data_IF_900254010455
#
_entry.id   IF_900254010455
#
_cell.length_a   1.000
_cell.length_b   1.000
_cell.length_c   1.000
_cell.angle_alpha   90.00
_cell.angle_beta   90.00
_cell.angle_gamma   90.00
#
_symmetry.space_group_name_H-M   'P 1'
#
loop_
_entity.id
_entity.type
_entity.pdbx_description
1 polymer ?
#
# COMPACT_ATOMS: atom_id res chain seq x y z
N UNK A 1 4.78 34.27 3.74
CA UNK A 1 6.34 32.82 4.19
C UNK A 1 5.86 31.57 3.74
N UNK A 2 6.20 30.78 2.46
CA UNK A 2 5.86 30.00 2.54
C UNK A 2 6.88 29.10 2.10
N UNK A 3 7.52 28.35 2.74
CA UNK A 3 8.54 27.90 3.31
C UNK A 3 8.29 26.30 3.63
N UNK A 4 7.53 25.42 2.97
CA UNK A 4 6.82 24.16 3.26
C UNK A 4 6.95 23.08 2.03
N UNK A 5 7.58 23.77 1.08
CA UNK A 5 7.70 22.84 -0.67
C UNK A 5 8.68 22.04 -0.85
N UNK A 6 9.83 22.49 0.28
CA UNK A 6 11.44 21.51 0.51
C UNK A 6 11.90 20.26 1.08
N UNK A 7 10.82 19.95 1.79
CA UNK A 7 10.81 18.22 2.22
C UNK A 7 10.65 17.15 0.93
N UNK A 8 11.90 16.33 0.92
CA UNK A 8 11.99 15.37 -0.30
C UNK A 8 10.73 14.61 0.17
N UNK A 9 9.36 14.53 -0.79
CA UNK A 9 8.59 13.31 -0.95
C UNK A 9 9.17 12.00 -0.58
N UNK A 10 8.29 11.28 0.25
CA UNK A 10 8.70 9.92 0.76
C UNK A 10 8.79 8.91 -0.34
N UNK A 11 9.86 8.39 -0.65
CA UNK A 11 10.00 7.08 -1.75
C UNK A 11 9.18 6.46 -1.91
N UNK A 12 8.20 5.93 -2.85
CA UNK A 12 7.02 4.92 -2.75
C UNK A 12 7.89 3.76 -1.80
N UNK A 13 6.84 3.24 -1.57
CA UNK A 13 6.93 2.19 -0.24
C UNK A 13 8.06 2.40 1.08
N UNK A 14 8.37 3.96 1.24
CA UNK A 14 9.21 4.13 2.25
C UNK A 14 8.10 4.18 3.47
N UNK A 15 6.98 4.12 3.84
CA UNK A 15 6.23 3.89 4.82
C UNK A 15 5.74 2.28 4.71
N UNK A 16 5.85 1.30 4.19
CA UNK A 16 5.97 -0.18 4.59
C UNK A 16 7.47 -0.73 5.00
N UNK A 17 8.61 0.18 5.01
CA UNK A 17 9.71 -0.14 5.03
C UNK A 17 10.06 0.64 6.26
N UNK A 18 9.35 2.07 7.05
CA UNK A 18 9.32 2.44 8.12
C UNK A 18 8.80 1.53 9.25
N UNK A 19 7.78 0.56 8.87
CA UNK A 19 6.88 -0.67 9.67
C UNK A 19 7.38 -1.57 9.66
N UNK A 20 8.56 -1.96 9.02
CA UNK A 20 9.07 -3.12 9.15
C UNK A 20 10.86 -2.93 9.97
N UNK A 21 10.50 -1.52 10.33
CA UNK A 21 11.76 -0.99 11.73
C UNK A 21 11.67 -0.53 12.61
N UNK A 22 10.18 -0.89 13.18
CA UNK A 22 9.84 -0.81 14.67
C UNK A 22 10.14 -1.80 15.25
N UNK A 23 10.35 -1.36 16.44
CA UNK A 23 10.16 -2.20 17.93
C UNK A 23 9.41 -2.34 18.45
N UNK A 24 9.08 -3.68 17.98
CA UNK A 24 7.43 -4.59 18.48
C UNK A 24 7.64 -4.91 20.00
N UNK A 25 8.74 -4.96 20.91
CA UNK A 25 8.74 -5.23 22.14
C UNK A 25 8.72 -4.00 23.08
N UNK A 26 8.19 -2.73 22.59
CA UNK A 26 7.89 -1.45 22.96
C UNK A 26 6.25 -1.65 23.19
N UNK A 27 5.55 -2.30 22.63
CA UNK A 27 4.02 -2.46 22.39
C UNK A 27 3.27 -3.22 23.18
N UNK A 28 2.14 -3.05 23.75
CA UNK A 28 1.52 -3.75 24.78
C UNK A 28 0.52 -4.59 23.82
N UNK A 29 0.31 -5.87 24.14
CA UNK A 29 -0.13 -7.16 23.16
C UNK A 29 -1.78 -5.85 22.43
N UNK A 30 -2.37 -5.25 23.55
CA UNK A 30 -3.54 -4.41 22.74
C UNK A 30 -3.16 -3.75 21.75
N UNK A 31 -1.91 -2.97 21.91
CA UNK A 31 -1.69 -2.05 20.55
C UNK A 31 -1.38 -2.62 19.45
N UNK A 32 -0.96 -4.09 19.92
CA UNK A 32 -0.39 -5.04 18.95
C UNK A 32 -1.41 -5.21 17.93
N UNK A 33 -2.57 -5.77 18.56
CA UNK A 33 -4.21 -5.97 18.18
C UNK A 33 -4.49 -5.08 17.05
N UNK A 34 -4.40 -3.61 17.69
CA UNK A 34 -4.90 -2.57 16.75
C UNK A 34 -3.97 -2.29 15.75
N UNK A 35 -2.83 -2.74 16.03
CA UNK A 35 -1.83 -2.38 14.74
C UNK A 35 -2.61 -3.59 13.60
N UNK A 36 -2.36 -4.16 14.00
CA UNK A 36 -2.57 -5.98 13.48
C UNK A 36 -3.90 -5.40 12.41
N UNK A 37 -4.89 -5.22 13.18
CA UNK A 37 -6.40 -4.96 12.49
C UNK A 37 -6.27 -3.83 11.30
N UNK A 38 -5.43 -2.48 11.85
CA UNK A 38 -5.43 -1.49 10.61
C UNK A 38 -4.34 -2.20 9.56
N UNK A 39 -3.20 -2.78 10.05
CA UNK A 39 -2.84 -3.92 8.53
C UNK A 39 -3.46 -4.68 7.57
N UNK A 40 -4.53 -5.38 8.56
CA UNK A 40 -5.54 -5.85 7.26
C UNK A 40 -5.85 -4.82 6.26
N UNK A 41 -6.63 -4.18 6.78
CA UNK A 41 -7.67 -3.23 6.31
C UNK A 41 -6.56 -2.59 5.27
N UNK A 42 -5.56 -2.01 5.02
CA UNK A 42 -4.92 -1.83 4.28
C UNK A 42 -4.39 -3.18 3.40
N UNK A 43 -4.13 -4.34 3.72
CA UNK A 43 -4.07 -4.94 2.77
C UNK A 43 -5.34 -5.53 1.59
N UNK A 44 -6.33 -5.32 2.41
CA UNK A 44 -7.35 -5.17 1.93
C UNK A 44 -8.07 -4.13 0.53
N UNK A 45 -7.20 -3.57 1.22
CA UNK A 45 -7.32 -2.40 0.29
C UNK A 45 -5.91 -2.53 -1.10
N UNK A 46 -5.18 -3.11 -0.60
CA UNK A 46 -4.15 -3.29 -1.75
C UNK A 46 -4.52 -3.90 -2.85
N UNK A 47 -5.03 -5.36 -2.34
CA UNK A 47 -5.80 -6.20 -2.86
C UNK A 47 -6.61 -5.83 -3.57
N UNK A 48 -7.71 -4.84 -3.47
CA UNK A 48 -8.44 -4.48 -4.29
C UNK A 48 -8.34 -3.45 -5.12
N UNK A 49 -6.71 -2.94 -5.23
CA UNK A 49 -6.51 -1.94 -5.91
C UNK A 49 -5.65 -3.01 -7.41
N UNK A 50 -5.16 -3.86 -6.48
CA UNK A 50 -4.48 -4.56 -7.63
C UNK A 50 -5.75 -5.31 -8.65
N UNK A 51 -6.75 -6.12 -7.62
CA UNK A 51 -7.30 -6.66 -9.05
C UNK A 51 -7.99 -5.88 -9.57
N UNK A 52 -8.63 -4.40 -9.20
CA UNK A 52 -9.27 -3.42 -10.39
C UNK A 52 -8.06 -3.30 -11.23
N UNK A 53 -6.67 -3.01 -11.05
CA UNK A 53 -5.94 -3.04 -11.98
C UNK A 53 -5.73 -4.09 -13.12
N UNK A 54 -5.77 -5.55 -12.12
CA UNK A 54 -5.88 -6.84 -13.52
C UNK A 54 -7.19 -7.00 -14.36
N UNK A 55 -8.07 -6.73 -13.96
CA UNK A 55 -9.13 -6.51 -14.76
C UNK A 55 -9.28 -5.78 -15.56
N UNK A 56 -8.89 -4.77 -16.09
CA UNK A 56 -8.26 -3.16 -17.21
C UNK A 56 -7.28 -4.14 -17.62
N UNK A 57 -6.03 -4.75 -16.99
CA UNK A 57 -5.12 -5.06 -18.00
C UNK A 57 -5.78 -6.85 -18.37
N UNK A 58 -6.66 -7.39 -18.28
CA UNK A 58 -7.30 -8.56 -18.51
C UNK A 58 -8.18 -7.93 -20.16
N UNK A 59 -9.38 -7.29 -19.58
CA UNK A 59 -9.66 -6.45 -20.75
C UNK A 59 -8.91 -6.18 -21.87
N UNK A 60 -8.32 -5.05 -21.54
CA UNK A 60 -7.24 -4.45 -22.76
C UNK A 60 -6.59 -5.79 -23.32
N UNK A 61 -6.13 -7.31 -22.43
CA UNK A 61 -5.24 -8.57 -23.52
C UNK A 61 -6.17 -9.17 -24.51
N UNK A 62 -7.65 -8.78 -23.99
CA UNK A 62 -8.59 -9.65 -24.75
C UNK A 62 -9.23 -8.66 -25.63
N UNK A 63 -9.08 -7.23 -26.30
CA UNK A 63 -9.28 -6.32 -26.46
C UNK A 63 -8.51 -6.42 -28.17
N UNK A 64 -6.98 -6.96 -27.40
CA UNK A 64 -5.82 -6.90 -28.90
C UNK A 64 -5.60 -8.42 -29.20
N UNK A 65 -5.78 -9.45 -28.38
CA UNK A 65 -5.87 -10.42 -28.87
C UNK A 65 -7.09 -11.04 -30.08
N UNK A 66 -8.00 -10.30 -29.94
CA UNK A 66 -9.19 -9.92 -30.99
C UNK A 66 -8.85 -9.98 -32.24
N UNK A 67 -7.67 -8.88 -32.29
CA UNK A 67 -7.12 -8.01 -33.99
C UNK A 67 -5.89 -8.50 -34.36
N UNK A 68 -5.57 -10.05 -33.85
CA UNK A 68 -4.36 -10.41 -34.40
C UNK A 68 -4.89 -11.86 -35.51
#
# INVERSE_FOLDING_TARGET
>A
MVFDDLDPRPARGAAVAALGREDLDLYSVEELDERIEGLKVEIARCERARAGKQSQKSAADALFSFKS
#
